data_IF_962696412486
#
_entry.id   IF_962696412486
#
_cell.length_a   1.000
_cell.length_b   1.000
_cell.length_c   1.000
_cell.angle_alpha   90.00
_cell.angle_beta   90.00
_cell.angle_gamma   90.00
#
_symmetry.space_group_name_H-M   'P 1'
#
loop_
_entity.id
_entity.type
_entity.pdbx_description
1 polymer ?
#
# COMPACT_ATOMS: atom_id res chain seq x y z
N UNK A 1 -28.96 -17.32 8.86
CA UNK A 1 -27.85 -16.80 8.32
C UNK A 1 -26.69 -17.76 9.18
N UNK A 2 -25.68 -17.83 8.31
CA UNK A 2 -24.56 -18.95 8.92
C UNK A 2 -23.56 -17.93 9.86
N UNK A 3 -23.08 -17.83 10.98
CA UNK A 3 -22.33 -16.91 11.70
C UNK A 3 -20.85 -16.64 10.44
N UNK A 4 -20.38 -15.74 11.38
CA UNK A 4 -19.41 -15.05 10.49
C UNK A 4 -18.08 -16.10 10.61
N UNK A 5 -17.41 -16.12 10.26
CA UNK A 5 -16.12 -17.42 10.23
C UNK A 5 -15.07 -17.06 11.78
N UNK A 6 -15.14 -17.96 12.68
CA UNK A 6 -14.58 -17.68 14.27
C UNK A 6 -13.11 -16.44 13.71
N UNK A 7 -12.29 -15.95 13.07
CA UNK A 7 -11.31 -15.18 13.37
C UNK A 7 -11.77 -13.67 12.98
N UNK A 8 -13.03 -13.95 12.05
CA UNK A 8 -13.72 -12.20 11.95
C UNK A 8 -14.33 -12.09 13.30
N UNK A 9 -14.89 -12.39 14.15
CA UNK A 9 -15.27 -12.87 15.33
C UNK A 9 -14.21 -11.92 16.10
N UNK A 10 -12.68 -12.40 16.44
CA UNK A 10 -11.96 -12.53 17.29
C UNK A 10 -11.52 -11.00 16.91
N UNK A 11 -11.40 -10.39 15.58
CA UNK A 11 -10.87 -9.21 15.36
C UNK A 11 -12.24 -8.64 15.60
N UNK A 12 -13.52 -8.44 15.50
CA UNK A 12 -14.20 -7.43 15.81
C UNK A 12 -14.12 -7.41 17.40
N UNK A 13 -14.21 -8.47 18.42
CA UNK A 13 -13.72 -7.91 19.63
C UNK A 13 -12.62 -7.29 19.78
N UNK A 14 -11.57 -7.75 19.42
CA UNK A 14 -10.53 -6.86 19.36
C UNK A 14 -10.52 -5.35 18.97
N UNK A 15 -11.01 -5.09 17.80
CA UNK A 15 -11.32 -3.68 17.44
C UNK A 15 -12.49 -2.85 18.13
N UNK A 16 -13.45 -3.72 19.15
CA UNK A 16 -14.48 -3.04 19.99
C UNK A 16 -14.23 -3.24 21.15
N UNK A 17 -13.36 -3.60 21.55
CA UNK A 17 -12.57 -3.98 22.78
C UNK A 17 -13.14 -3.04 24.20
N UNK A 18 -13.05 -1.81 23.60
CA UNK A 18 -13.20 -0.33 24.63
C UNK A 18 -14.40 -0.47 25.10
N UNK A 19 -15.62 -0.88 24.18
CA UNK A 19 -16.81 -0.69 24.26
C UNK A 19 -17.38 0.75 24.65
N UNK A 20 -17.25 1.71 23.88
CA UNK A 20 -17.65 2.85 23.73
C UNK A 20 -18.63 3.25 23.27
N UNK A 21 -19.47 3.71 23.65
CA UNK A 21 -20.95 3.98 22.74
C UNK A 21 -22.02 2.94 22.11
N UNK A 22 -23.31 3.02 21.89
CA UNK A 22 -24.14 2.41 21.23
C UNK A 22 -24.27 2.77 19.71
N UNK A 23 -23.93 2.18 18.77
CA UNK A 23 -23.26 0.34 18.53
C UNK A 23 -21.69 1.13 19.25
N UNK A 24 -21.01 -0.23 19.09
CA UNK A 24 -19.82 -0.06 19.75
C UNK A 24 -18.62 0.39 18.85
N UNK A 25 -17.59 1.08 19.14
CA UNK A 25 -16.84 2.32 18.35
C UNK A 25 -15.68 1.04 18.22
N UNK A 26 -15.49 1.35 16.51
CA UNK A 26 -14.11 0.35 15.96
C UNK A 26 -13.13 1.54 16.27
N UNK A 27 -11.82 1.21 16.49
CA UNK A 27 -11.06 1.90 16.92
C UNK A 27 -10.09 1.86 15.38
N UNK A 28 -10.33 0.84 14.67
CA UNK A 28 -9.91 1.01 13.63
C UNK A 28 -10.37 1.82 12.48
N UNK A 29 -11.75 2.16 12.66
CA UNK A 29 -12.16 3.57 11.85
C UNK A 29 -11.31 4.64 12.54
N UNK A 30 -11.34 4.63 13.64
CA UNK A 30 -10.79 6.10 14.33
C UNK A 30 -9.37 6.14 13.96
N UNK A 31 -8.96 5.44 14.17
CA UNK A 31 -7.03 5.52 14.11
C UNK A 31 -6.84 5.52 12.30
N UNK A 32 -7.71 5.05 11.61
CA UNK A 32 -7.31 5.48 10.13
C UNK A 32 -7.59 6.66 9.64
N UNK A 33 -8.97 7.37 10.24
CA UNK A 33 -9.34 8.67 10.16
C UNK A 33 -7.98 9.50 10.55
N UNK A 34 -7.63 9.66 12.01
CA UNK A 34 -6.86 9.70 12.41
C UNK A 34 -5.12 9.93 11.76
N UNK A 35 -4.53 8.85 11.39
CA UNK A 35 -3.52 8.67 10.72
C UNK A 35 -3.56 9.16 9.66
N UNK A 36 -4.92 9.01 8.62
CA UNK A 36 -4.99 9.81 7.37
C UNK A 36 -4.62 11.45 7.14
N UNK A 37 -5.66 11.76 8.59
CA UNK A 37 -5.02 13.24 8.39
C UNK A 37 -3.89 13.85 8.93
N UNK A 38 -3.26 13.06 9.87
CA UNK A 38 -1.93 12.86 10.04
C UNK A 38 -0.71 13.33 9.27
N UNK A 39 -1.63 12.79 8.13
CA UNK A 39 -0.48 12.25 7.14
C UNK A 39 -0.53 13.08 6.02
N UNK A 40 -1.62 13.48 5.83
CA UNK A 40 -2.62 14.85 4.93
C UNK A 40 -1.78 16.53 5.66
N UNK A 41 -1.83 16.45 6.96
CA UNK A 41 -1.14 17.75 8.03
C UNK A 41 0.24 17.75 7.52
N UNK A 42 1.02 16.72 8.05
CA UNK A 42 2.41 16.20 7.97
C UNK A 42 2.66 17.14 6.73
N UNK A 43 1.92 16.90 5.26
CA UNK A 43 2.41 16.99 3.81
C UNK A 43 2.09 18.36 3.66
N UNK A 44 1.11 19.26 4.36
CA UNK A 44 0.76 20.19 4.48
C UNK A 44 1.77 21.44 5.17
N UNK A 45 2.14 20.77 6.53
CA UNK A 45 2.68 21.63 7.50
C UNK A 45 4.18 21.68 7.26
N UNK A 46 5.27 20.52 6.97
CA UNK A 46 6.30 20.36 6.85
C UNK A 46 6.98 20.83 5.12
N UNK A 47 7.33 22.52 5.28
CA UNK A 47 7.66 22.83 3.83
C UNK A 47 8.70 22.09 3.17
N UNK A 48 9.42 21.07 3.16
CA UNK A 48 10.20 20.02 2.55
C UNK A 48 9.60 18.83 2.05
N UNK A 49 8.42 18.57 2.55
CA UNK A 49 7.33 17.40 2.19
C UNK A 49 6.82 18.49 1.21
N UNK A 50 6.13 19.41 1.70
CA UNK A 50 5.28 20.50 0.57
C UNK A 50 5.64 20.48 -0.54
N UNK A 51 7.05 20.92 -0.32
CA UNK A 51 8.12 21.58 -1.76
C UNK A 51 8.07 19.95 -2.93
N UNK A 52 8.42 19.29 -2.15
CA UNK A 52 8.11 17.22 -3.48
C UNK A 52 7.26 16.82 -3.16
N UNK A 53 6.07 17.60 -3.04
CA UNK A 53 4.46 17.14 -3.18
C UNK A 53 3.57 17.42 -4.28
N UNK A 54 3.74 16.47 -5.28
CA UNK A 54 2.67 16.63 -6.50
C UNK A 54 0.86 16.38 -5.98
N UNK A 55 0.38 17.17 -6.96
CA UNK A 55 -1.43 17.14 -6.84
C UNK A 55 -1.56 15.84 -6.16
N UNK A 56 -1.01 14.22 -7.53
CA UNK A 56 -1.15 13.40 -7.32
C UNK A 56 -0.64 12.69 -5.75
N UNK A 57 -0.82 13.29 -4.96
CA UNK A 57 0.19 12.74 -3.16
C UNK A 57 -1.40 13.09 -2.91
N UNK A 58 -2.13 14.22 -2.90
CA UNK A 58 -2.59 14.88 -2.02
C UNK A 58 -4.41 13.88 -2.27
N UNK A 59 -4.68 13.44 -3.13
CA UNK A 59 -5.55 12.61 -3.69
C UNK A 59 -6.29 11.19 -3.23
N UNK A 60 -5.05 10.74 -3.34
CA UNK A 60 -5.48 9.16 -2.37
C UNK A 60 -5.43 10.00 -0.31
N UNK A 61 -5.00 10.68 -0.31
CA UNK A 61 -5.17 11.19 1.34
C UNK A 61 -7.39 11.98 1.53
N UNK A 62 -7.29 12.82 0.64
CA UNK A 62 -8.36 12.88 0.45
C UNK A 62 -9.47 11.71 0.37
N UNK A 63 -9.04 11.06 -1.00
CA UNK A 63 -9.86 9.87 -0.86
C UNK A 63 -10.22 9.10 0.24
N UNK A 64 -8.91 8.35 1.02
CA UNK A 64 -9.40 7.75 2.16
C UNK A 64 -9.71 8.29 3.02
N UNK A 65 -9.42 9.58 3.29
CA UNK A 65 -10.05 10.77 4.75
C UNK A 65 -12.00 10.48 4.30
N UNK A 66 -12.51 10.64 3.19
CA UNK A 66 -14.24 11.02 2.22
C UNK A 66 -14.14 9.36 3.13
N UNK A 67 -13.72 8.40 2.55
CA UNK A 67 -14.20 6.91 2.70
C UNK A 67 -14.12 6.96 4.19
N UNK A 68 -13.63 7.05 4.95
CA UNK A 68 -13.43 6.91 6.37
C UNK A 68 -14.19 8.15 6.98
N UNK A 69 -15.08 8.85 6.65
CA UNK A 69 -15.70 9.71 7.20
C UNK A 69 -16.71 9.02 6.79
N UNK A 70 -16.87 8.78 5.59
CA UNK A 70 -18.32 8.40 5.32
C UNK A 70 -18.89 7.26 5.79
N UNK A 71 -17.73 6.10 5.82
CA UNK A 71 -18.31 4.96 6.63
C UNK A 71 -18.43 5.07 7.85
N UNK A 72 -18.01 6.18 8.93
CA UNK A 72 -18.19 6.76 10.27
C UNK A 72 -19.60 7.21 10.44
N UNK A 73 -20.16 7.92 9.23
CA UNK A 73 -21.19 8.35 9.26
C UNK A 73 -22.67 7.38 9.57
N UNK A 74 -22.05 6.93 8.20
CA UNK A 74 -23.19 5.17 7.65
C UNK A 74 -23.01 4.77 9.33
N UNK A 75 -21.97 4.56 9.96
CA UNK A 75 -22.10 3.53 11.34
C UNK A 75 -22.85 4.11 12.65
N UNK A 76 -22.46 5.59 13.07
CA UNK A 76 -22.69 5.98 14.01
C UNK A 76 -23.81 6.98 13.67
N UNK A 77 -23.85 7.82 13.24
CA UNK A 77 -24.77 8.71 12.86
C UNK A 77 -25.82 8.17 11.74
N UNK A 78 -25.86 8.23 10.70
CA UNK A 78 -27.44 7.85 9.63
C UNK A 78 -27.18 6.67 9.63
N UNK A 79 -28.21 5.75 10.42
CA UNK A 79 -27.89 4.31 10.17
C UNK A 79 -28.75 3.88 8.74
N UNK A 80 -27.65 2.87 7.94
CA UNK A 80 -27.95 1.91 6.96
C UNK A 80 -28.76 1.04 7.34
N UNK A 81 -29.85 0.60 5.89
CA UNK A 81 -30.00 -0.98 6.44
C UNK A 81 -28.88 -1.74 5.58
N UNK A 82 -27.93 -2.61 6.64
CA UNK A 82 -27.29 -3.38 6.67
C UNK A 82 -27.38 -4.59 5.57
N UNK A 83 -28.82 -5.02 5.90
CA UNK A 83 -29.54 -6.30 5.50
C UNK A 83 -29.77 -6.03 3.62
N UNK A 84 -30.46 -4.77 3.42
CA UNK A 84 -30.13 -4.37 2.10
C UNK A 84 -28.63 -4.15 1.41
N UNK A 85 -27.76 -3.71 2.29
CA UNK A 85 -26.43 -3.25 1.67
C UNK A 85 -25.76 -4.86 1.06
N UNK A 86 -25.92 -5.62 2.02
CA UNK A 86 -25.31 -7.02 2.13
C UNK A 86 -26.12 -8.08 1.08
N UNK A 87 -27.51 -7.48 0.42
CA UNK A 87 -28.34 -8.22 -0.82
C UNK A 87 -27.89 -7.62 -2.45
N UNK A 88 -27.28 -6.34 -2.19
CA UNK A 88 -26.80 -5.41 -2.86
C UNK A 88 -25.19 -5.97 -3.27
N UNK A 89 -24.31 -6.09 -2.60
CA UNK A 89 -22.75 -6.76 -2.36
C UNK A 89 -23.11 -8.11 -2.68
N UNK A 90 -24.02 -8.94 -2.36
CA UNK A 90 -23.86 -10.26 -2.64
C UNK A 90 -24.81 -10.53 -4.27
N UNK A 91 -25.00 -9.41 -4.92
CA UNK A 91 -25.56 -9.72 -5.93
C UNK A 91 -24.71 -8.93 -6.61
N UNK A 92 -23.74 -8.37 -6.61
CA UNK A 92 -22.74 -7.64 -7.49
C UNK A 92 -21.54 -8.98 -7.45
N UNK A 93 -21.45 -9.58 -6.59
CA UNK A 93 -20.58 -10.49 -6.74
C UNK A 93 -20.99 -11.71 -6.79
N UNK A 94 -22.23 -12.07 -7.61
CA UNK A 94 -23.29 -13.13 -8.00
C UNK A 94 -23.68 -12.80 -9.51
N UNK A 95 -23.11 -11.42 -9.67
CA UNK A 95 -23.66 -10.81 -11.38
C UNK A 95 -24.87 -11.17 -11.24
N UNK A 96 -25.78 -11.11 -10.30
CA UNK A 96 -27.01 -11.43 -10.26
C UNK A 96 -27.29 -9.63 -9.86
N UNK A 97 -27.90 -8.77 -10.40
CA UNK A 97 -27.67 -7.31 -10.06
C UNK A 97 -29.57 -7.38 -9.66
N UNK A 98 -29.74 -7.39 -8.04
CA UNK A 98 -30.67 -6.62 -7.45
C UNK A 98 -30.74 -5.71 -6.94
N UNK A 99 -31.17 -4.32 -7.07
CA UNK A 99 -31.05 -3.16 -6.01
C UNK A 99 -32.08 -3.27 -5.26
N UNK A 100 -32.03 -3.43 -3.89
CA UNK A 100 -32.95 -3.42 -2.72
C UNK A 100 -33.60 -2.00 -2.65
N UNK A 101 -34.91 -2.05 -2.30
CA UNK A 101 -35.31 -0.83 -2.08
C UNK A 101 -34.91 -0.14 -0.72
N UNK A 102 -34.79 1.29 -0.19
CA UNK A 102 -34.23 1.38 0.91
C UNK A 102 -32.93 1.99 1.59
N UNK A 103 -31.91 1.52 0.19
CA UNK A 103 -30.79 2.24 0.58
C UNK A 103 -30.39 4.12 0.73
N UNK A 104 -29.83 4.07 1.57
CA UNK A 104 -30.04 5.44 1.65
C UNK A 104 -28.65 6.13 1.19
N UNK A 105 -28.67 7.48 0.56
CA UNK A 105 -28.25 8.19 -0.66
C UNK A 105 -26.57 7.78 -0.05
N UNK A 106 -26.35 8.72 1.46
CA UNK A 106 -25.14 8.26 1.65
C UNK A 106 -24.22 6.74 1.29
N UNK A 107 -24.51 6.03 0.89
CA UNK A 107 -24.12 4.50 1.02
C UNK A 107 -24.05 4.45 -0.15
N UNK A 108 -24.71 5.22 -1.12
CA UNK A 108 -23.96 5.38 -2.91
C UNK A 108 -22.89 6.29 -2.90
N UNK A 109 -22.92 7.37 -2.32
CA UNK A 109 -21.72 8.07 -2.01
C UNK A 109 -20.66 7.30 -1.65
N UNK A 110 -20.62 6.75 -0.63
CA UNK A 110 -19.35 5.79 -0.03
C UNK A 110 -18.87 4.66 -1.43
N UNK A 111 -19.69 3.96 -1.23
CA UNK A 111 -19.36 2.94 -2.89
C UNK A 111 -19.03 3.83 -3.68
N UNK A 112 -18.93 5.08 -4.18
CA UNK A 112 -18.77 5.51 -5.28
C UNK A 112 -17.52 5.90 -4.98
N UNK A 113 -17.11 6.26 -4.02
CA UNK A 113 -15.81 6.95 -3.23
C UNK A 113 -14.46 5.28 -3.18
N UNK A 114 -15.51 4.42 -2.50
CA UNK A 114 -14.40 2.71 -2.93
C UNK A 114 -14.04 2.76 -4.38
N UNK A 115 -15.28 2.41 -5.54
CA UNK A 115 -14.82 2.42 -6.11
C UNK A 115 -14.18 3.29 -7.54
N UNK A 116 -14.12 4.43 -6.68
CA UNK A 116 -12.63 5.55 -7.50
C UNK A 116 -11.10 4.96 -6.97
N UNK A 117 -11.38 4.76 -5.57
CA UNK A 117 -9.93 4.24 -5.22
C UNK A 117 -9.64 2.89 -5.81
N UNK A 118 -10.49 1.75 -6.11
CA UNK A 118 -9.97 0.32 -6.86
C UNK A 118 -9.78 1.07 -7.98
N UNK A 119 -10.40 2.07 -8.80
CA UNK A 119 -10.10 2.32 -10.19
C UNK A 119 -8.58 2.98 -10.04
N UNK A 120 -8.24 3.94 -9.41
CA UNK A 120 -7.33 4.79 -9.30
C UNK A 120 -6.19 3.95 -8.99
N UNK A 121 -6.56 3.22 -7.78
CA UNK A 121 -5.07 1.70 -7.38
C UNK A 121 -4.15 1.73 -8.61
N UNK A 122 -4.41 0.80 -9.42
CA UNK A 122 -3.21 0.26 -10.42
C UNK A 122 -2.11 1.73 -11.25
N UNK A 123 -2.92 2.62 -11.11
CA UNK A 123 -2.29 4.36 -11.88
C UNK A 123 -1.38 5.18 -11.24
N UNK A 124 -1.61 4.61 -9.66
CA UNK A 124 -1.16 5.54 -8.20
C UNK A 124 0.09 4.92 -7.59
N UNK A 125 0.70 5.54 -6.86
CA UNK A 125 1.53 5.34 -5.77
C UNK A 125 0.94 4.33 -4.77
N UNK A 126 -0.39 4.03 -4.44
CA UNK A 126 -0.88 3.06 -3.53
C UNK A 126 -0.28 2.24 -3.75
N UNK A 127 0.09 1.46 -5.51
CA UNK A 127 0.60 0.11 -6.03
C UNK A 127 1.88 -0.56 -5.07
N UNK A 128 2.26 0.11 -4.57
CA UNK A 128 3.26 0.13 -3.49
C UNK A 128 2.99 -1.39 -2.64
N UNK A 129 1.72 -1.08 -2.24
CA UNK A 129 0.91 -2.32 -1.56
C UNK A 129 1.18 -3.40 -2.14
N UNK A 130 1.11 -3.69 -3.28
CA UNK A 130 1.33 -5.27 -4.28
C UNK A 130 2.86 -5.37 -4.14
N UNK A 131 3.66 -4.63 -4.21
CA UNK A 131 5.08 -4.35 -4.17
C UNK A 131 5.70 -5.43 -3.16
N UNK A 132 4.78 -5.38 -1.76
CA UNK A 132 5.38 -6.20 -0.39
C UNK A 132 5.16 -7.79 -0.45
N UNK A 133 4.21 -8.36 -1.33
CA UNK A 133 4.37 -9.99 -2.03
C UNK A 133 4.99 -10.15 -3.46
N UNK A 134 5.68 -8.99 -4.28
CA UNK A 134 6.01 -9.22 -5.42
C UNK A 134 7.66 -8.78 -4.96
N UNK A 135 8.31 -8.67 -3.54
CA UNK A 135 9.73 -8.49 -3.35
C UNK A 135 10.49 -9.75 -3.41
N UNK A 136 11.42 -9.62 -4.64
CA UNK A 136 12.54 -10.26 -4.82
C UNK A 136 12.81 -11.34 -4.03
N UNK A 137 12.88 -10.99 -2.32
CA UNK A 137 13.38 -11.55 -1.14
C UNK A 137 12.42 -12.89 -0.80
N UNK A 138 11.31 -12.33 -1.31
CA UNK A 138 9.91 -13.62 -0.90
C UNK A 138 10.10 -14.14 -1.97
N UNK A 139 10.22 -13.70 -3.46
CA UNK A 139 9.85 -15.00 -4.78
C UNK A 139 11.21 -15.47 -4.99
N UNK A 140 12.32 -14.48 -4.92
CA UNK A 140 13.47 -15.55 -5.90
C UNK A 140 14.03 -16.16 -4.74
N UNK A 141 14.96 -16.86 -5.00
CA UNK A 141 16.07 -17.90 -4.24
C UNK A 141 17.12 -16.88 -4.30
N UNK A 142 18.12 -17.20 -3.16
CA UNK A 142 18.63 -15.94 -3.35
C UNK A 142 20.57 -16.84 -3.16
N UNK A 143 20.45 -16.43 -4.44
CA UNK A 143 21.56 -17.47 -5.25
C UNK A 143 22.54 -16.71 -6.31
N UNK A 144 22.32 -15.53 -6.14
CA UNK A 144 23.05 -14.04 -6.62
C UNK A 144 24.13 -14.23 -6.49
N UNK A 145 25.29 -14.81 -5.89
CA UNK A 145 26.39 -15.23 -4.86
C UNK A 145 27.02 -16.53 -5.86
N UNK A 146 26.34 -16.99 -6.19
CA UNK A 146 26.80 -18.73 -6.32
C UNK A 146 26.67 -18.62 -8.11
N UNK A 147 25.50 -17.95 -8.35
CA UNK A 147 24.90 -18.02 -9.80
C UNK A 147 24.79 -16.44 -10.39
N UNK A 148 26.05 -16.26 -10.80
CA UNK A 148 26.01 -15.03 -11.77
C UNK A 148 25.20 -15.26 -13.23
N UNK A 149 23.84 -14.41 -12.78
CA UNK A 149 23.35 -13.70 -14.47
C UNK A 149 24.29 -13.13 -15.40
N UNK A 150 24.98 -13.64 -16.42
CA UNK A 150 25.34 -12.79 -17.57
C UNK A 150 24.58 -12.20 -18.32
N UNK A 151 24.14 -10.75 -18.36
CA UNK A 151 23.24 -10.23 -19.57
C UNK A 151 23.39 -10.75 -20.91
N UNK A 152 22.16 -11.22 -21.67
CA UNK A 152 22.55 -11.96 -23.21
C UNK A 152 23.14 -10.90 -23.71
N UNK A 153 22.71 -9.23 -23.62
CA UNK A 153 22.71 -8.01 -24.58
C UNK A 153 24.36 -7.17 -24.37
N UNK A 154 24.90 -7.59 -23.46
CA UNK A 154 26.39 -7.61 -23.14
C UNK A 154 27.11 -7.31 -24.40
N UNK A 155 27.69 -5.79 -25.51
CA UNK A 155 28.35 -5.98 -25.94
C UNK A 155 29.95 -5.99 -25.87
N UNK A 156 30.83 -6.70 -26.43
CA UNK A 156 32.07 -6.12 -25.93
C UNK A 156 32.05 -4.54 -25.92
N UNK A 157 32.43 -4.72 -24.11
CA UNK A 157 33.05 -3.38 -23.91
C UNK A 157 34.74 -3.28 -23.91
N UNK A 158 35.55 -2.36 -23.98
CA UNK A 158 36.49 -2.62 -23.91
C UNK A 158 36.74 -2.11 -22.27
N UNK A 159 37.28 -3.28 -21.81
CA UNK A 159 37.92 -3.43 -19.98
C UNK A 159 39.41 -3.24 -19.82
N UNK A 160 39.56 -2.21 -18.53
CA UNK A 160 40.81 -2.56 -17.99
C UNK A 160 40.85 -3.61 -16.94
N UNK A 161 41.32 -4.72 -17.53
CA UNK A 161 41.84 -5.72 -16.78
C UNK A 161 42.56 -5.39 -15.73
N UNK A 162 43.16 -6.47 -14.38
CA UNK A 162 43.71 -6.16 -13.10
C UNK A 162 45.32 -5.74 -13.54
N UNK A 163 45.77 -6.69 -14.66
CA UNK A 163 46.76 -7.17 -15.06
C UNK A 163 47.17 -5.31 -15.64
N UNK A 164 46.70 -4.91 -16.60
CA UNK A 164 46.54 -3.78 -17.21
C UNK A 164 46.98 -2.38 -16.30
N UNK A 165 45.73 -2.18 -15.26
CA UNK A 165 45.60 -1.41 -14.05
C UNK A 165 46.59 -1.63 -13.39
N UNK A 166 46.97 -2.93 -12.93
CA UNK A 166 48.39 -3.02 -12.01
C UNK A 166 49.75 -2.51 -12.90
N UNK A 167 50.22 -2.60 -14.30
CA UNK A 167 50.98 -1.95 -14.61
C UNK A 167 51.41 -0.63 -14.99
N UNK A 168 49.76 -0.03 -14.84
CA UNK A 168 49.88 1.42 -14.66
C UNK A 168 49.79 2.04 -13.04
N UNK A 169 49.65 0.81 -12.59
CA UNK A 169 49.54 2.09 -10.75
C UNK A 169 50.58 0.86 -10.00
N UNK A 170 51.32 0.10 -10.32
CA UNK A 170 52.50 -0.41 -9.64
C UNK A 170 53.03 0.55 -8.44
N UNK A 171 53.71 0.89 -9.05
CA UNK A 171 54.43 1.82 -7.83
C UNK A 171 53.64 2.44 -6.81
N UNK A 172 52.37 2.85 -7.07
CA UNK A 172 51.32 3.49 -6.18
C UNK A 172 50.67 2.82 -5.08
N UNK A 173 50.93 1.36 -6.34
CA UNK A 173 49.65 0.29 -5.00
C UNK A 173 51.09 -0.28 -4.29
N UNK A 174 52.64 0.06 -4.75
CA UNK A 174 53.32 -0.62 -3.73
C UNK A 174 53.63 0.34 -2.98
N UNK A 175 53.51 1.50 -2.56
CA UNK A 175 53.67 2.71 -1.71
C UNK A 175 52.35 2.44 -0.87
N UNK A 176 51.38 2.31 -1.33
CA UNK A 176 50.31 2.39 -0.59
C UNK A 176 49.87 0.53 0.39
N UNK A 177 50.91 -0.18 -0.03
CA UNK A 177 50.90 -1.48 0.68
C UNK A 177 49.94 -2.39 0.38
N UNK A 178 49.30 -2.50 -1.17
CA UNK A 178 48.90 -3.18 -1.49
C UNK A 178 48.90 -4.56 -2.03
N UNK A 179 48.46 -5.78 -2.36
CA UNK A 179 49.14 -6.68 -2.67
C UNK A 179 49.16 -6.49 -4.09
N UNK A 180 49.95 -7.64 -4.84
CA UNK A 180 50.29 -7.18 -6.35
C UNK A 180 50.17 -8.28 -6.61
N UNK A 181 50.16 -8.67 -7.41
CA UNK A 181 49.84 -10.35 -8.35
C UNK A 181 51.86 -10.80 -9.05
N UNK A 182 52.14 -9.35 -9.82
CA UNK A 182 53.43 -9.48 -10.47
C UNK A 182 54.52 -8.58 -9.38
N UNK A 183 55.64 -9.28 -8.96
CA UNK A 183 56.72 -8.50 -8.43
C UNK A 183 57.22 -7.34 -9.01
#
# INVERSE_FOLDING_TARGET
MDPPPAFLQKIEVMDGFLQIGLPGLFISGVVLLAAATYLFLRRVFIPQVRYISLPADYFPLFLIIAIAVSGILMRYFIKVDVVSIKGLTLGLFSLNASVPEGIGVLFYVHLFLVSILLAYIPFSKLMHFGGVFLSPTRNLANDSRVKRHINPWNYPVKLHTYEEYEDEFRDKMKEAGLPLDKE
#
